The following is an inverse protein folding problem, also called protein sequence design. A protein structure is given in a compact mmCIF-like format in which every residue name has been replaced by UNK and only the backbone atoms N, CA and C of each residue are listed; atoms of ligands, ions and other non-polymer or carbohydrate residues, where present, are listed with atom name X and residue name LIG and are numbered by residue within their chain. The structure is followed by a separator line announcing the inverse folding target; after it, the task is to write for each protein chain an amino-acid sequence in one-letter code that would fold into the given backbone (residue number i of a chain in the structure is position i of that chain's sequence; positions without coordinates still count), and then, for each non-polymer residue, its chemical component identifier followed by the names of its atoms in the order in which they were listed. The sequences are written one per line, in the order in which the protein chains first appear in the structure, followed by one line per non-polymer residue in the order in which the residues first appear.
data_IF_402595826689
#
_entry.id   IF_402595826689
#
_cell.length_a   1.000
_cell.length_b   1.000
_cell.length_c   1.000
_cell.angle_alpha   90.00
_cell.angle_beta   90.00
_cell.angle_gamma   90.00
#
_symmetry.space_group_name_H-M   'P 1'
#
loop_
_entity.id
_entity.type
_entity.pdbx_description
1 polymer ?
#
# COMPACT_ATOMS: atom_id res chain seq x y z
N UNK A 1 -22.16 -27.12 23.16
CA UNK A 1 -21.49 -26.37 21.78
C UNK A 1 -20.84 -25.30 22.04
N UNK A 2 -19.64 -25.22 21.94
CA UNK A 2 -19.17 -24.29 22.44
C UNK A 2 -18.65 -23.28 20.90
N UNK A 3 -19.33 -22.23 20.74
CA UNK A 3 -18.76 -21.36 19.70
C UNK A 3 -17.57 -20.73 19.85
N UNK A 4 -16.85 -21.67 18.76
CA UNK A 4 -15.24 -21.31 18.45
C UNK A 4 -15.84 -19.52 17.60
N UNK A 5 -15.04 -18.73 18.51
CA UNK A 5 -15.53 -17.52 18.35
C UNK A 5 -13.78 -17.05 17.26
N UNK A 6 -13.95 -17.21 16.27
CA UNK A 6 -12.95 -16.48 15.49
C UNK A 6 -12.97 -15.16 15.91
N UNK A 7 -11.87 -14.49 16.47
CA UNK A 7 -11.53 -13.34 17.24
C UNK A 7 -11.23 -12.50 15.74
N UNK A 8 -11.93 -11.72 14.97
CA UNK A 8 -11.50 -11.02 13.59
C UNK A 8 -10.08 -10.34 14.47
N UNK A 9 -8.72 -10.63 13.57
CA UNK A 9 -7.71 -10.10 13.85
C UNK A 9 -8.00 -8.63 13.89
N UNK A 10 -7.36 -8.25 14.99
CA UNK A 10 -7.42 -6.50 15.32
C UNK A 10 -7.06 -6.10 13.88
N UNK A 11 -7.73 -5.06 13.12
CA UNK A 11 -6.74 -4.24 11.99
C UNK A 11 -5.63 -3.70 11.98
N UNK A 12 -5.03 -3.43 12.93
CA UNK A 12 -3.98 -2.90 13.59
C UNK A 12 -2.59 -3.46 12.80
N UNK A 13 -2.25 -4.32 11.42
CA UNK A 13 -0.87 -4.95 11.55
C UNK A 13 0.05 -3.45 11.59
N UNK A 14 1.00 -4.09 11.74
CA UNK A 14 2.69 -3.23 12.02
C UNK A 14 3.00 -3.55 10.79
N UNK A 15 2.50 -2.99 9.67
CA UNK A 15 2.99 -2.54 7.88
C UNK A 15 3.89 -1.93 8.17
N UNK A 16 4.15 -0.90 8.94
CA UNK A 16 4.46 0.68 8.82
C UNK A 16 5.92 0.71 7.74
N UNK A 17 7.01 -0.29 8.68
CA UNK A 17 8.51 0.10 8.43
C UNK A 17 8.84 -0.35 7.09
N UNK A 18 8.44 -1.83 6.90
CA UNK A 18 9.10 -2.13 5.40
C UNK A 18 8.51 -1.83 4.40
N UNK A 19 7.23 -1.54 4.47
CA UNK A 19 6.16 -1.21 3.34
C UNK A 19 7.02 0.76 3.34
N UNK A 20 6.91 1.48 4.08
CA UNK A 20 7.31 2.74 4.10
C UNK A 20 8.75 2.89 3.57
N UNK A 21 9.99 1.69 4.11
CA UNK A 21 11.30 1.68 3.42
C UNK A 21 11.15 1.38 1.83
N UNK A 22 10.71 0.91 1.22
CA UNK A 22 10.22 -0.04 0.47
C UNK A 22 9.75 1.37 -0.71
N UNK A 23 8.50 1.74 -0.06
CA UNK A 23 7.86 3.26 -1.17
C UNK A 23 9.58 4.34 -1.14
N UNK A 24 9.86 4.44 -0.14
CA UNK A 24 11.57 5.07 -0.28
C UNK A 24 12.23 4.68 -1.19
N UNK A 25 12.79 3.65 -1.55
CA UNK A 25 13.39 3.34 -2.59
C UNK A 25 13.25 3.69 -3.68
N UNK A 26 11.65 4.30 -4.27
CA UNK A 26 10.88 4.35 -5.20
C UNK A 26 11.12 5.78 -5.61
N UNK A 27 10.97 6.55 -4.46
CA UNK A 27 11.28 8.14 -4.35
C UNK A 27 12.32 8.29 -4.72
N UNK A 28 13.52 7.25 -4.69
CA UNK A 28 15.07 7.77 -4.66
C UNK A 28 14.98 8.63 -3.20
N UNK A 29 14.11 9.05 -2.12
CA UNK A 29 14.37 9.90 -1.04
C UNK A 29 14.15 9.91 0.14
N UNK A 30 14.59 9.30 0.56
CA UNK A 30 14.83 8.93 2.46
C UNK A 30 14.94 10.62 2.59
N UNK A 31 14.98 11.61 2.19
CA UNK A 31 14.73 12.85 2.30
C UNK A 31 14.43 13.85 1.69
N UNK A 32 13.09 14.02 1.04
CA UNK A 32 12.47 15.24 0.45
C UNK A 32 11.73 15.88 1.69
N UNK A 33 11.60 17.15 1.22
CA UNK A 33 10.27 17.58 2.49
C UNK A 33 9.00 17.50 2.50
N UNK A 34 8.30 17.18 3.65
CA UNK A 34 7.01 16.51 3.37
C UNK A 34 6.64 14.81 3.63
N UNK A 35 7.72 13.51 3.29
CA UNK A 35 7.73 12.53 3.44
C UNK A 35 7.19 12.10 4.91
N UNK A 36 6.02 11.92 5.41
CA UNK A 36 5.93 11.53 6.27
C UNK A 36 6.68 10.66 7.19
N UNK A 37 7.15 10.89 8.44
CA UNK A 37 8.56 9.98 8.98
C UNK A 37 7.00 8.92 9.59
N UNK A 38 7.97 7.49 9.98
CA UNK A 38 7.59 6.60 10.24
C UNK A 38 7.23 7.06 12.00
N UNK A 39 6.10 7.40 12.50
CA UNK A 39 5.65 8.22 13.70
C UNK A 39 5.38 6.46 13.92
N UNK A 40 5.75 6.57 15.67
CA UNK A 40 5.94 5.07 16.18
C UNK A 40 4.31 5.09 16.97
N UNK A 41 3.41 5.34 16.54
CA UNK A 41 1.75 5.13 16.67
C UNK A 41 1.23 4.09 15.82
N UNK A 42 0.28 4.08 16.79
CA UNK A 42 -0.68 3.50 15.50
C UNK A 42 -1.92 3.91 14.98
N UNK A 43 -1.19 4.18 13.30
CA UNK A 43 -2.49 4.73 12.60
C UNK A 43 -3.75 4.03 12.06
N UNK A 44 -4.52 4.09 11.68
CA UNK A 44 -5.53 3.55 10.97
C UNK A 44 -4.97 4.25 9.60
N UNK A 45 -5.17 2.75 8.51
CA UNK A 45 -4.67 2.80 7.28
C UNK A 45 -5.45 4.32 6.39
N UNK A 46 -6.30 4.74 6.24
CA UNK A 46 -6.76 6.20 5.92
C UNK A 46 -6.23 7.17 5.98
N UNK A 47 -5.52 7.61 7.06
CA UNK A 47 -4.47 8.71 7.86
C UNK A 47 -2.81 8.61 7.02
N UNK A 48 -3.11 7.14 7.00
CA UNK A 48 -1.44 6.87 6.50
C UNK A 48 -1.20 6.98 4.99
N UNK A 49 -2.37 6.62 4.22
CA UNK A 49 -2.71 6.65 2.92
C UNK A 49 -2.92 8.14 2.61
N UNK A 50 -3.54 8.99 3.24
CA UNK A 50 -3.69 10.46 2.70
C UNK A 50 -2.53 11.21 2.87
N UNK A 51 -1.77 10.67 4.15
CA UNK A 51 -0.72 11.76 4.18
C UNK A 51 0.28 11.53 2.86
N UNK A 52 0.30 9.92 2.65
CA UNK A 52 1.03 9.73 1.09
C UNK A 52 0.80 10.33 0.19
N UNK A 53 -0.85 10.29 -0.30
CA UNK A 53 -1.12 11.42 -1.16
C UNK A 53 -0.65 12.72 -0.89
N UNK A 54 -0.52 13.07 -0.13
CA UNK A 54 -0.30 14.81 0.14
C UNK A 54 1.10 14.84 0.16
N UNK A 55 1.87 14.09 0.67
CA UNK A 55 3.63 14.31 0.18
C UNK A 55 3.84 13.87 -1.35
N UNK A 56 3.01 13.15 -2.14
CA UNK A 56 3.94 12.13 -2.79
C UNK A 56 2.53 11.89 -4.19
N UNK A 57 2.06 13.06 -4.11
CA UNK A 57 1.09 13.09 -5.10
C UNK A 57 1.77 12.99 -6.54
N UNK A 58 3.13 13.58 -7.14
CA UNK A 58 3.62 13.65 -8.29
C UNK A 58 4.69 12.19 -8.37
N UNK A 59 4.87 11.61 -7.50
CA UNK A 59 5.15 9.85 -7.55
C UNK A 59 4.26 8.77 -7.19
N UNK A 60 3.33 8.65 -8.86
CA UNK A 60 2.46 7.67 -8.97
C UNK A 60 3.21 6.04 -8.29
N UNK A 61 4.69 6.02 -8.56
CA UNK A 61 4.74 4.58 -8.10
C UNK A 61 4.88 4.15 -6.51
N UNK A 62 5.16 5.61 -6.07
CA UNK A 62 5.34 5.76 -4.46
C UNK A 62 3.71 5.52 -3.80
N UNK A 63 3.02 5.69 -4.07
CA UNK A 63 1.60 5.81 -3.97
C UNK A 63 1.22 4.18 -4.11
N UNK A 64 1.68 4.02 -5.44
CA UNK A 64 1.06 2.62 -5.88
C UNK A 64 1.52 1.47 -4.49
N UNK A 65 2.91 1.26 -4.03
CA UNK A 65 3.47 0.73 -3.15
C UNK A 65 2.62 0.76 -2.09
N UNK A 66 1.80 1.78 -1.28
CA UNK A 66 1.68 2.23 -0.53
C UNK A 66 0.27 1.72 -0.02
N UNK A 67 -0.76 1.88 -1.07
CA UNK A 67 -2.01 1.38 -1.70
C UNK A 67 -1.93 0.13 -2.04
N UNK A 68 -0.98 -0.78 -2.42
CA UNK A 68 -1.31 -2.11 -2.40
C UNK A 68 -0.40 -3.42 -1.21
N UNK A 69 -0.50 -2.30 -0.58
CA UNK A 69 -0.26 -2.96 1.06
C UNK A 69 -1.01 -3.34 1.28
N UNK A 70 -2.38 -2.28 1.76
CA UNK A 70 -3.41 -2.57 1.99
C UNK A 70 -4.63 -3.56 1.47
N UNK A 71 -5.13 -4.53 2.35
CA UNK A 71 -5.69 -5.26 2.11
C UNK A 71 -7.37 -4.95 1.52
N UNK A 72 -7.61 -3.73 2.40
CA UNK A 72 -8.92 -3.00 2.65
C UNK A 72 -8.83 -1.43 2.47
N UNK A 73 -8.92 -0.70 1.95
CA UNK A 73 -8.86 0.74 2.24
C UNK A 73 -9.96 1.56 1.09
N UNK A 74 -10.64 2.42 1.73
CA UNK A 74 -11.57 3.59 1.13
C UNK A 74 -10.96 4.59 1.03
N UNK A 75 -10.89 5.00 -0.53
CA UNK A 75 -10.91 6.40 -0.91
C UNK A 75 -11.82 7.68 -0.01
N UNK A 76 -11.40 8.94 0.40
CA UNK A 76 -12.88 9.54 0.45
C UNK A 76 -12.04 11.13 -0.33
N UNK A 77 -12.98 11.81 0.09
CA UNK A 77 -12.99 13.43 -0.74
C UNK A 77 -11.94 14.05 -0.27
N UNK A 78 -11.31 14.10 0.63
CA UNK A 78 -9.58 14.26 0.90
C UNK A 78 -8.75 13.59 0.23
N UNK A 79 -8.77 12.93 -0.20
CA UNK A 79 -7.95 12.00 -1.21
C UNK A 79 -7.59 12.80 -2.56
N UNK A 80 -8.92 12.89 -3.08
CA UNK A 80 -8.80 13.77 -4.20
C UNK A 80 -8.95 15.32 -3.91
N UNK A 81 -8.73 16.21 -3.01
CA UNK A 81 -8.46 17.04 -2.67
C UNK A 81 -7.22 17.75 -2.32
N UNK A 82 -6.49 16.39 -2.16
CA UNK A 82 -5.11 15.71 -1.70
C UNK A 82 -3.88 15.82 -3.01
N UNK A 83 -4.65 15.92 -4.33
CA UNK A 83 -3.69 15.57 -5.11
C UNK A 83 -4.16 17.29 -6.24
N UNK A 84 -3.15 18.02 -6.61
CA UNK A 84 -3.25 19.14 -7.84
C UNK A 84 -3.66 18.72 -9.01
N UNK A 85 -4.55 19.78 -9.62
CA UNK A 85 -5.09 19.35 -10.67
C UNK A 85 -4.09 18.89 -11.83
N UNK A 86 -3.25 19.85 -12.00
CA UNK A 86 -1.95 19.15 -13.22
C UNK A 86 -1.62 18.27 -12.89
N UNK A 87 -0.97 17.53 -11.66
CA UNK A 87 -0.70 16.35 -11.33
C UNK A 87 -2.00 15.23 -11.79
N UNK A 88 -3.13 15.68 -11.50
CA UNK A 88 -3.97 14.77 -11.72
C UNK A 88 -4.01 14.26 -13.32
N UNK A 89 -4.33 15.36 -14.00
CA UNK A 89 -4.10 15.22 -15.35
C UNK A 89 -2.85 14.88 -15.59
N UNK A 90 -1.61 14.97 -15.13
CA UNK A 90 -0.72 14.04 -15.80
C UNK A 90 -0.63 12.79 -15.69
N UNK A 91 -1.42 12.26 -14.63
CA UNK A 91 -1.58 10.77 -14.43
C UNK A 91 -2.73 9.93 -14.02
N UNK A 92 -3.79 11.14 -15.33
CA UNK A 92 -4.78 10.32 -15.29
C UNK A 92 -5.27 8.95 -15.04
N UNK A 93 -4.95 8.52 -15.35
CA UNK A 93 -5.24 6.85 -15.57
C UNK A 93 -4.92 5.89 -14.08
N UNK A 94 -4.27 6.23 -14.13
CA UNK A 94 -3.14 5.85 -12.56
C UNK A 94 -4.33 6.06 -11.39
N UNK A 95 -4.24 7.67 -11.50
CA UNK A 95 -5.40 8.30 -9.93
C UNK A 95 -6.88 7.75 -10.47
N UNK A 96 -7.59 7.66 -11.58
CA UNK A 96 -8.71 6.74 -11.67
C UNK A 96 -8.74 5.50 -11.30
N UNK A 97 -8.07 4.67 -11.70
CA UNK A 97 -7.53 3.52 -11.23
C UNK A 97 -7.54 2.95 -9.77
N UNK A 98 -6.76 4.09 -9.28
CA UNK A 98 -6.68 4.32 -7.83
C UNK A 98 -8.08 4.41 -7.21
N UNK A 99 -8.93 5.38 -7.74
CA UNK A 99 -9.90 5.86 -7.10
C UNK A 99 -11.11 4.67 -7.31
N UNK A 100 -11.11 4.06 -8.39
CA UNK A 100 -11.79 3.06 -8.85
C UNK A 100 -11.56 1.64 -8.15
N UNK A 101 -10.28 1.44 -8.01
CA UNK A 101 -10.19 0.46 -6.69
C UNK A 101 -10.62 0.21 -5.59
N UNK A 102 -10.43 2.14 -4.55
CA UNK A 102 -10.48 2.00 -3.77
C UNK A 102 -11.89 2.88 -2.99
N UNK A 103 -13.12 2.17 -4.03
CA UNK A 103 -14.16 2.70 -4.20
C UNK A 103 -15.35 1.98 -3.04
N UNK A 104 -14.21 1.14 -1.73
CA UNK A 104 -15.04 -0.31 -1.31
C UNK A 104 -15.62 -1.13 -1.70
N UNK A 105 -14.96 -1.09 -3.46
CA UNK A 105 -15.19 -2.71 -3.76
C UNK A 105 -14.05 -4.22 -2.86
N UNK A 106 -14.48 -5.25 -2.92
CA UNK A 106 -13.68 -6.10 -2.99
C UNK A 106 -12.55 -6.27 -3.22
N UNK A 107 -11.20 -6.48 -2.86
CA UNK A 107 -9.94 -6.61 -3.43
C UNK A 107 -10.35 -8.10 -4.43
N UNK A 108 -9.13 -8.43 -4.97
CA UNK A 108 -9.21 -9.77 -6.05
C UNK A 108 -8.46 -10.44 -4.86
N UNK A 109 -8.94 -11.93 -5.20
CA UNK A 109 -8.12 -13.31 -4.16
C UNK A 109 -6.59 -13.02 -4.68
N UNK A 110 -6.30 -12.87 -5.34
CA UNK A 110 -4.54 -12.59 -5.73
C UNK A 110 -4.09 -11.63 -4.83
N UNK A 111 -4.83 -10.19 -4.73
CA UNK A 111 -4.41 -9.21 -3.87
C UNK A 111 -4.20 -9.37 -2.03
N UNK A 112 -5.26 -10.30 -1.98
CA UNK A 112 -5.58 -10.66 -0.33
C UNK A 112 -4.80 -12.02 0.12
N UNK A 113 -4.46 -12.76 -0.79
CA UNK A 113 -3.15 -13.39 -0.61
C UNK A 113 -1.98 -12.80 -0.83
N UNK A 114 -1.79 -11.82 -1.12
CA UNK A 114 -0.14 -11.03 -1.20
C UNK A 114 -0.27 -10.64 0.17
N UNK A 115 -1.78 -9.95 0.67
CA UNK A 115 -1.57 -9.28 1.59
C UNK A 115 -1.75 -10.22 3.37
N UNK A 116 -1.73 -11.70 2.94
CA UNK A 116 -2.02 -12.43 4.09
C UNK A 116 -0.70 -13.22 3.99
N UNK A 117 0.45 -13.28 2.68
CA UNK A 117 1.64 -13.67 2.53
C UNK A 117 2.84 -13.04 3.28
N UNK A 118 2.75 -10.95 3.17
CA UNK A 118 3.39 -10.50 2.82
C UNK A 118 3.04 -10.32 4.62
N UNK A 119 1.96 -10.62 5.21
CA UNK A 119 1.80 -9.99 6.91
C UNK A 119 2.58 -11.30 7.28
N UNK A 120 2.73 -13.08 6.85
CA UNK A 120 2.79 -13.50 7.47
C UNK A 120 4.54 -13.64 7.43
N UNK A 121 5.02 -13.36 6.47
CA UNK A 121 6.60 -12.97 6.50
C UNK A 121 7.22 -12.02 7.31
N UNK A 122 6.26 -10.76 7.44
CA UNK A 122 6.75 -9.56 8.27
C UNK A 122 7.60 -8.67 7.69
N UNK A 123 8.81 -8.33 8.31
CA UNK A 123 9.66 -7.22 8.17
C UNK A 123 11.20 -8.45 7.49
N UNK A 124 10.60 -9.77 7.51
CA UNK A 124 11.58 -10.63 6.56
C UNK A 124 11.03 -10.68 5.09
N UNK A 125 10.03 -10.02 4.80
CA UNK A 125 9.98 -10.41 2.98
C UNK A 125 10.74 -9.93 2.06
N UNK A 126 11.30 -9.22 2.43
CA UNK A 126 12.69 -8.72 1.44
C UNK A 126 13.89 -10.10 1.04
N UNK A 127 14.07 -10.82 2.27
CA UNK A 127 14.66 -12.01 2.43
C UNK A 127 14.57 -12.81 2.14
N UNK A 128 12.68 -13.63 2.29
CA UNK A 128 11.93 -14.49 2.47
C UNK A 128 11.29 -14.73 0.93
N UNK A 129 10.83 -13.64 0.46
CA UNK A 129 10.69 -13.91 -0.83
C UNK A 129 11.26 -14.49 -1.76
N UNK A 130 12.83 -13.57 -2.24
CA UNK A 130 13.80 -14.55 -2.73
C UNK A 130 13.83 -16.10 -2.49
N UNK A 131 13.61 -16.51 -1.79
CA UNK A 131 13.71 -18.12 -1.59
C UNK A 131 12.84 -19.21 -1.90
N UNK A 132 11.06 -17.98 -2.20
CA UNK A 132 10.34 -19.00 -2.27
C UNK A 132 10.52 -19.45 -3.57
N UNK A 133 9.93 -20.82 -4.18
CA UNK A 133 10.24 -21.86 -5.02
C UNK A 133 8.76 -21.19 -5.69
N UNK A 134 8.50 -20.47 -6.33
CA UNK A 134 7.16 -19.05 -7.02
C UNK A 134 8.11 -18.46 -8.30
N UNK A 135 7.61 -18.22 -9.51
CA UNK A 135 7.81 -17.75 -10.86
C UNK A 135 8.45 -16.14 -10.18
N UNK A 136 9.43 -15.74 -10.61
CA UNK A 136 9.62 -14.22 -10.70
C UNK A 136 8.88 -13.51 -10.72
N UNK A 137 8.14 -13.37 -11.51
CA UNK A 137 7.07 -11.98 -11.80
C UNK A 137 6.02 -12.22 -9.83
N UNK A 138 5.94 -13.67 -9.61
CA UNK A 138 4.86 -13.68 -8.42
C UNK A 138 5.97 -12.97 -7.32
N UNK A 139 7.54 -13.60 -7.47
CA UNK A 139 8.28 -12.55 -6.24
C UNK A 139 8.24 -11.34 -6.56
N UNK A 140 8.28 -10.30 -7.27
CA UNK A 140 8.03 -9.14 -7.96
C UNK A 140 6.51 -8.48 -7.57
N UNK A 141 5.54 -9.56 -7.62
CA UNK A 141 4.47 -9.12 -6.87
C UNK A 141 4.11 -8.99 -5.09
N UNK A 142 4.65 -9.94 -4.92
CA UNK A 142 5.18 -9.64 -3.47
C UNK A 142 5.79 -8.80 -2.70
N UNK A 143 7.08 -8.46 -3.29
CA UNK A 143 7.72 -7.33 -3.10
C UNK A 143 7.50 -5.97 -3.16
N UNK A 144 5.95 -5.70 -3.78
CA UNK A 144 5.51 -4.77 -4.26
C UNK A 144 6.25 -3.94 -5.55
N UNK A 145 7.21 -4.27 -6.51
CA UNK A 145 7.69 -3.75 -7.26
C UNK A 145 6.37 -3.23 -8.13
N UNK A 146 6.56 -1.60 -8.34
CA UNK A 146 5.82 -0.72 -8.91
C UNK A 146 5.29 -0.95 -10.72
N UNK A 147 4.27 -1.46 -10.88
CA UNK A 147 3.95 -1.38 -12.45
C UNK A 147 2.77 -0.52 -12.88
N UNK A 148 2.52 0.55 -11.71
CA UNK A 148 1.88 1.61 -12.36
C UNK A 148 -0.01 1.20 -12.54
N UNK A 149 0.09 -0.32 -11.71
CA UNK A 149 -1.40 -0.91 -11.29
C UNK A 149 -1.73 -0.62 -10.00
N UNK A 150 -2.94 -0.51 -9.50
CA UNK A 150 -3.52 -0.70 -8.33
C UNK A 150 -4.33 -2.34 -8.44
N UNK A 151 -3.82 -2.69 -7.16
CA UNK A 151 -4.78 -4.05 -7.61
C UNK A 151 -5.92 -4.57 -6.93
#
# INVERSE_FOLDING_TARGET
MGFVSFLAPTTSCPKSLDVYSSACSYVGLAKQPGWPQPLGGTYDPYTSCLQVLQACHSYPRAVEVVVNTYEHIKSTSKWKAAIPEDVFERHQDFYDSLFSVCSNSPRSLMHLCRCAIRMTLSERCHRGVPLLSIPQSMKKYLLLEPEGIIY
#
